data_IF_923983572563
#
_entry.id   IF_923983572563
#
_cell.length_a   1.000
_cell.length_b   1.000
_cell.length_c   1.000
_cell.angle_alpha   90.00
_cell.angle_beta   90.00
_cell.angle_gamma   90.00
#
_symmetry.space_group_name_H-M   'P 1'
#
loop_
_entity.id
_entity.type
_entity.pdbx_description
1 polymer ?
#
# COMPACT_ATOMS: atom_id res chain seq x y z
N UNK A 1 1.55 13.31 9.73
CA UNK A 1 0.76 12.65 8.33
C UNK A 1 0.93 11.59 7.99
N UNK A 2 -0.67 11.02 7.95
CA UNK A 2 -1.43 10.15 7.94
C UNK A 2 -1.44 9.81 5.92
N UNK A 3 -1.27 9.19 5.31
CA UNK A 3 -2.00 8.74 4.26
C UNK A 3 -3.13 7.86 4.03
N UNK A 4 -4.28 7.86 3.08
CA UNK A 4 -5.14 7.12 3.41
C UNK A 4 -5.13 6.04 2.33
N UNK A 5 -5.33 4.89 1.74
CA UNK A 5 -5.56 4.27 0.63
C UNK A 5 -6.78 3.65 0.75
N UNK A 6 -7.43 3.85 -0.58
CA UNK A 6 -9.18 3.36 -0.68
C UNK A 6 -8.59 2.19 -1.46
N UNK A 7 -9.36 1.18 -1.26
CA UNK A 7 -9.11 0.33 -2.68
C UNK A 7 -10.70 -0.68 -2.52
N UNK A 8 -10.81 -1.52 -3.23
CA UNK A 8 -11.92 -2.34 -3.33
C UNK A 8 -11.65 -3.84 -3.86
N UNK A 9 -12.15 -4.51 -3.53
CA UNK A 9 -12.35 -6.20 -4.06
C UNK A 9 -13.88 -6.26 -4.78
N UNK A 10 -13.71 -6.13 -6.00
CA UNK A 10 -14.88 -6.58 -7.11
C UNK A 10 -14.93 -8.30 -7.19
N UNK A 11 -13.99 -9.02 -7.02
CA UNK A 11 -14.12 -10.38 -7.19
C UNK A 11 -14.82 -10.75 -6.16
N UNK A 12 -15.61 -11.98 -6.60
CA UNK A 12 -16.30 -12.60 -5.08
C UNK A 12 -15.30 -13.68 -4.63
N UNK A 13 -14.05 -14.16 -5.36
CA UNK A 13 -13.45 -15.28 -4.59
C UNK A 13 -12.08 -14.07 -3.93
N UNK A 14 -12.14 -14.37 -2.60
CA UNK A 14 -10.95 -13.81 -1.65
C UNK A 14 -10.01 -13.75 -2.57
N UNK A 15 -9.34 -12.36 -2.33
CA UNK A 15 -7.75 -12.08 -3.39
C UNK A 15 -6.45 -11.68 -2.31
N UNK A 16 -5.48 -12.59 -2.54
CA UNK A 16 -4.64 -11.65 -1.60
C UNK A 16 -4.08 -10.51 -2.11
N UNK A 17 -3.94 -9.74 -0.72
CA UNK A 17 -3.64 -8.38 -1.38
C UNK A 17 -2.59 -8.11 -0.30
N UNK A 18 -1.33 -7.32 -0.90
CA UNK A 18 -0.38 -6.79 -0.29
C UNK A 18 0.02 -4.98 -0.32
N UNK A 19 0.20 -4.57 0.57
CA UNK A 19 0.68 -3.25 0.01
C UNK A 19 1.51 -2.80 1.42
N UNK A 20 2.85 -2.26 0.55
CA UNK A 20 4.15 -2.09 1.01
C UNK A 20 4.93 -0.74 0.73
N UNK A 21 5.62 -0.44 1.34
CA UNK A 21 6.29 0.70 0.66
C UNK A 21 7.78 0.60 0.05
N UNK A 22 8.39 0.88 -0.69
CA UNK A 22 9.40 1.24 -1.65
C UNK A 22 10.77 2.17 -0.90
N UNK A 23 11.76 2.18 -1.20
CA UNK A 23 12.50 3.32 -1.57
C UNK A 23 12.59 3.79 -3.65
N UNK A 24 13.07 4.44 -3.41
CA UNK A 24 13.37 4.73 -5.16
C UNK A 24 14.25 3.75 -5.81
N UNK A 25 15.04 2.58 -5.01
CA UNK A 25 15.95 2.09 -5.84
C UNK A 25 15.27 0.41 -5.86
N UNK A 26 13.77 0.49 -5.28
CA UNK A 26 13.01 -0.62 -5.38
C UNK A 26 13.16 -1.50 -4.18
N UNK A 27 13.90 -1.05 -2.94
CA UNK A 27 14.41 -2.14 -2.07
C UNK A 27 13.01 -1.98 -1.17
N UNK A 28 12.14 -3.02 -0.81
CA UNK A 28 10.57 -3.00 -0.42
C UNK A 28 11.13 -2.53 1.27
N UNK A 29 10.61 -1.43 1.86
CA UNK A 29 11.34 -1.02 3.62
C UNK A 29 10.17 -1.10 4.34
N UNK A 30 9.07 -1.89 4.31
CA UNK A 30 7.93 -1.70 5.46
C UNK A 30 6.73 -2.34 4.60
N UNK A 31 6.32 -3.78 5.19
CA UNK A 31 4.76 -4.42 4.73
C UNK A 31 3.67 -3.63 5.97
N UNK A 32 2.77 -3.20 5.29
CA UNK A 32 1.96 -2.21 5.73
C UNK A 32 0.48 -3.68 5.72
N UNK A 33 0.08 -4.50 4.67
CA UNK A 33 -0.39 -5.15 4.74
C UNK A 33 -0.41 -6.45 3.91
N UNK A 34 -0.16 -7.67 4.33
CA UNK A 34 0.11 -8.93 3.55
C UNK A 34 -1.10 -9.78 4.08
N UNK A 35 -2.66 -10.18 3.48
CA UNK A 35 -3.59 -11.08 3.47
C UNK A 35 -4.77 -11.42 2.63
N UNK A 36 -5.53 -12.09 2.99
CA UNK A 36 -6.62 -12.64 1.75
C UNK A 36 -7.67 -12.01 2.70
N UNK A 37 -8.16 -11.00 1.71
CA UNK A 37 -9.18 -10.11 1.92
C UNK A 37 -10.56 -10.56 0.63
N UNK A 38 -11.85 -10.22 1.15
CA UNK A 38 -13.12 -10.84 0.55
C UNK A 38 -13.43 -9.89 -0.16
N UNK A 39 -14.80 -9.58 -1.22
CA UNK A 39 -15.14 -8.71 -1.96
C UNK A 39 -15.48 -7.75 -1.25
N UNK A 40 -15.47 -6.08 -1.37
CA UNK A 40 -15.76 -4.75 -0.58
C UNK A 40 -14.99 -4.11 -0.41
N UNK A 41 -15.27 -2.97 -0.09
CA UNK A 41 -14.23 -1.39 0.06
C UNK A 41 -13.50 -1.84 1.36
N UNK A 42 -12.29 -1.66 1.16
CA UNK A 42 -11.33 -1.16 2.22
C UNK A 42 -10.72 0.48 2.25
N UNK A 43 -10.63 0.63 3.46
CA UNK A 43 -9.99 1.81 3.65
C UNK A 43 -8.63 1.48 4.53
N UNK A 44 -7.32 1.32 4.17
CA UNK A 44 -6.18 1.84 4.65
C UNK A 44 -5.38 2.80 5.38
N UNK A 45 -4.79 2.84 6.66
CA UNK A 45 -4.42 4.24 7.07
C UNK A 45 -2.72 3.69 7.17
N UNK A 46 -2.05 4.80 6.06
CA UNK A 46 -0.40 4.42 6.06
C UNK A 46 0.63 5.44 6.89
N UNK A 47 0.51 5.05 8.06
CA UNK A 47 1.47 6.10 8.55
C UNK A 47 2.77 6.19 8.22
N UNK A 48 3.63 7.20 7.86
CA UNK A 48 4.58 7.43 7.64
C UNK A 48 5.22 8.02 9.11
N UNK A 49 5.55 8.10 10.13
CA UNK A 49 5.80 8.46 11.47
C UNK A 49 7.33 8.13 11.20
N UNK A 50 7.50 6.50 10.76
CA UNK A 50 8.84 6.10 10.90
C UNK A 50 9.73 5.98 9.32
N UNK A 51 9.08 7.20 8.60
CA UNK A 51 10.06 6.93 7.45
C UNK A 51 10.48 8.81 7.66
N UNK A 52 11.82 8.64 7.11
CA UNK A 52 12.36 9.76 6.93
C UNK A 52 11.91 10.62 5.63
N UNK A 53 12.40 11.58 5.95
CA UNK A 53 11.76 12.70 5.01
C UNK A 53 12.26 12.51 3.29
N UNK A 54 11.87 12.29 2.11
CA UNK A 54 12.25 11.52 1.37
C UNK A 54 11.29 11.38 0.16
N UNK A 55 11.19 10.76 -0.86
CA UNK A 55 10.35 9.95 -2.05
C UNK A 55 10.33 8.59 -1.88
N UNK A 56 9.22 8.28 -1.72
CA UNK A 56 8.99 6.75 -1.66
C UNK A 56 8.12 6.06 -2.60
N UNK A 57 7.56 4.41 -3.06
CA UNK A 57 6.37 4.20 -3.41
C UNK A 57 6.11 3.41 -2.49
N UNK A 58 4.75 3.54 -2.77
CA UNK A 58 3.57 2.38 -1.99
C UNK A 58 2.86 1.81 -3.29
N UNK A 59 3.18 0.58 -2.83
CA UNK A 59 2.25 -0.59 -3.47
C UNK A 59 1.03 -1.04 -3.50
N UNK A 60 0.23 -1.44 -4.44
CA UNK A 60 -0.78 -2.04 -3.50
C UNK A 60 -0.68 -2.99 -4.61
N UNK A 61 -0.81 -4.27 -4.43
CA UNK A 61 -1.27 -5.77 -5.01
C UNK A 61 -2.25 -6.17 -4.78
N UNK A 62 -3.40 -6.74 -5.46
CA UNK A 62 -4.86 -7.11 -5.30
C UNK A 62 -4.69 -8.22 -6.17
N UNK A 63 -4.61 -9.04 -5.75
CA UNK A 63 -4.31 -10.43 -6.70
C UNK A 63 -3.07 -10.64 -8.07
N UNK A 64 -3.52 -10.43 -9.03
CA UNK A 64 -2.40 -9.92 -10.30
C UNK A 64 -2.13 -8.51 -10.36
N UNK A 65 -3.66 -7.81 -9.84
CA UNK A 65 -3.44 -6.06 -10.10
C UNK A 65 -2.09 -5.50 -9.63
N UNK A 66 -1.96 -4.31 -10.00
CA UNK A 66 -0.61 -3.55 -9.54
C UNK A 66 -1.26 -2.03 -9.37
N UNK A 67 -1.20 -1.97 -8.06
CA UNK A 67 -1.26 0.24 -8.59
C UNK A 67 0.21 0.74 -7.65
N UNK A 68 0.80 1.23 -8.06
CA UNK A 68 1.72 2.57 -7.93
C UNK A 68 1.61 3.54 -7.58
N UNK A 69 1.83 4.44 -6.85
CA UNK A 69 1.46 5.72 -6.03
C UNK A 69 2.98 6.00 -5.59
N UNK A 70 3.78 7.05 -6.14
CA UNK A 70 4.82 7.80 -5.75
C UNK A 70 4.43 9.01 -4.53
N UNK A 71 5.28 8.94 -3.25
CA UNK A 71 5.13 9.89 -2.31
C UNK A 71 6.11 10.41 -1.77
N UNK A 72 6.26 12.08 -1.25
CA UNK A 72 6.94 12.42 -0.83
C UNK A 72 6.81 12.74 0.48
N UNK A 73 7.51 12.52 1.74
CA UNK A 73 7.54 12.54 2.96
C UNK A 73 8.08 14.10 3.25
N UNK A 74 7.58 14.87 4.11
CA UNK A 74 8.26 16.03 4.61
C UNK A 74 7.82 16.32 5.60
N UNK A 75 8.88 16.34 6.83
CA UNK A 75 8.83 16.44 8.25
C UNK A 75 9.05 18.03 8.50
#
# INVERSE_FOLDING_TARGET
>A
DNAEINFAISSPVPQNVKVYIMDLSGRKIVDIVDGIYSYGEYKLELSAANLNSGAFFVVAQIGDAFETVRINVIK
#
